data_IF_615241307299
#
_entry.id   IF_615241307299
#
_cell.length_a   1.000
_cell.length_b   1.000
_cell.length_c   1.000
_cell.angle_alpha   90.00
_cell.angle_beta   90.00
_cell.angle_gamma   90.00
#
_symmetry.space_group_name_H-M   'P 1'
#
loop_
_entity.id
_entity.type
_entity.pdbx_description
1 polymer ?
#
# COMPACT_ATOMS: atom_id res chain seq x y z
N UNK A 1 3.36 14.06 -8.34
CA UNK A 1 2.28 13.31 -7.94
C UNK A 1 1.46 14.15 -6.13
N UNK A 2 0.79 14.69 -6.01
CA UNK A 2 0.71 14.63 -4.87
C UNK A 2 -0.18 13.57 -3.72
N UNK A 3 -0.31 13.53 -2.53
CA UNK A 3 -0.23 12.87 -1.50
C UNK A 3 -1.53 12.11 -1.96
N UNK A 4 -2.67 12.47 -2.40
CA UNK A 4 -3.95 12.25 -2.50
C UNK A 4 -3.85 11.65 -3.83
N UNK A 5 -3.07 11.59 -5.28
CA UNK A 5 -3.31 11.10 -6.07
C UNK A 5 -2.39 9.61 -5.64
N UNK A 6 -1.42 9.67 -5.33
CA UNK A 6 -0.86 8.62 -4.67
C UNK A 6 -1.34 7.45 -3.65
N UNK A 7 -1.98 8.13 -2.81
CA UNK A 7 -3.53 7.51 -2.42
C UNK A 7 -4.48 6.89 -2.75
N UNK A 8 -4.71 7.51 -3.94
CA UNK A 8 -6.02 6.79 -5.08
C UNK A 8 -5.45 5.93 -5.85
N UNK A 9 -4.15 5.73 -6.01
CA UNK A 9 -3.77 5.00 -6.81
C UNK A 9 -3.28 3.76 -6.15
N UNK A 10 -2.69 3.64 -4.90
CA UNK A 10 -2.84 3.00 -3.88
C UNK A 10 -3.68 1.96 -3.69
N UNK A 11 -4.74 2.82 -3.36
CA UNK A 11 -6.13 2.05 -3.13
C UNK A 11 -6.17 1.28 -4.08
N UNK A 12 -6.39 1.69 -5.37
CA UNK A 12 -6.44 1.13 -6.80
C UNK A 12 -5.92 -0.45 -6.53
N UNK A 13 -4.80 -0.05 -6.91
CA UNK A 13 -3.56 -1.56 -6.36
C UNK A 13 -3.95 -2.07 -5.48
N UNK A 14 -3.87 -1.80 -4.13
CA UNK A 14 -4.76 -2.79 -3.16
C UNK A 14 -6.16 -3.73 -4.10
N UNK A 15 -7.00 -2.84 -3.94
CA UNK A 15 -8.56 -3.28 -4.77
C UNK A 15 -8.23 -4.20 -5.75
N UNK A 16 -7.01 -4.45 -6.67
CA UNK A 16 -7.00 -5.34 -7.50
C UNK A 16 -6.41 -6.16 -7.17
N UNK A 17 -5.61 -6.16 -5.82
CA UNK A 17 -4.74 -7.60 -5.32
C UNK A 17 -5.85 -8.13 -4.43
N UNK A 18 -6.19 -7.48 -3.30
CA UNK A 18 -7.21 -7.88 -2.61
C UNK A 18 -8.93 -8.44 -2.84
N UNK A 19 -8.95 -7.85 -4.28
CA UNK A 19 -10.38 -7.80 -4.51
C UNK A 19 -11.77 -7.03 -3.78
N UNK A 20 -11.08 -6.16 -3.47
CA UNK A 20 -12.12 -5.47 -2.20
C UNK A 20 -12.14 -4.18 -2.23
N UNK A 21 -12.91 -2.89 -1.99
CA UNK A 21 -12.54 -1.47 -1.81
C UNK A 21 -12.12 -1.44 -0.72
N UNK A 22 -11.06 -0.58 -0.71
CA UNK A 22 -10.47 0.00 1.10
C UNK A 22 -10.45 1.54 0.92
N UNK A 23 -10.74 2.30 2.05
CA UNK A 23 -10.73 3.34 2.16
C UNK A 23 -9.57 3.84 2.43
N UNK A 24 -9.14 5.28 2.96
CA UNK A 24 -8.15 6.10 3.01
C UNK A 24 -7.50 5.80 4.25
N UNK A 25 -8.53 5.52 5.38
CA UNK A 25 -8.37 5.51 6.89
C UNK A 25 -9.01 4.46 7.11
N UNK A 26 -9.19 2.97 6.44
CA UNK A 26 -9.25 1.64 6.68
C UNK A 26 -7.98 1.10 7.40
N UNK A 27 -8.07 0.54 8.22
CA UNK A 27 -7.16 -0.20 8.95
C UNK A 27 -7.00 -1.65 8.35
N UNK A 28 -5.60 -2.08 7.12
CA UNK A 28 -5.80 -2.93 6.22
C UNK A 28 -5.49 -4.29 6.58
N UNK A 29 -4.27 -4.08 7.56
CA UNK A 29 -4.54 -5.85 8.51
C UNK A 29 -5.24 -5.61 9.70
N UNK A 30 -5.63 -4.44 10.30
CA UNK A 30 -6.85 -4.71 11.23
C UNK A 30 -7.59 -5.07 10.87
N UNK A 31 -8.53 -4.88 9.72
CA UNK A 31 -9.74 -5.48 9.12
C UNK A 31 -9.38 -6.42 8.53
N UNK A 32 -8.49 -7.50 8.59
CA UNK A 32 -8.05 -8.66 7.93
C UNK A 32 -8.30 -8.64 6.31
N UNK A 33 -8.39 -7.20 5.96
CA UNK A 33 -8.50 -7.06 4.58
C UNK A 33 -6.97 -7.83 3.71
N UNK A 34 -5.81 -7.13 4.69
CA UNK A 34 -4.39 -7.92 3.79
C UNK A 34 -4.00 -9.04 5.30
N UNK A 35 -3.97 -10.50 3.98
CA UNK A 35 -2.97 -11.28 5.01
C UNK A 35 -1.70 -10.79 4.47
N UNK A 36 -0.30 -11.97 5.35
CA UNK A 36 0.87 -12.12 5.21
C UNK A 36 1.15 -12.11 3.86
N UNK A 37 0.13 -13.00 3.00
CA UNK A 37 0.86 -13.49 1.45
C UNK A 37 0.30 -12.35 0.60
N UNK A 38 -1.29 -11.34 0.76
CA UNK A 38 -1.57 -10.48 -0.24
C UNK A 38 -0.69 -9.41 0.16
N UNK A 39 -0.16 -8.96 1.81
CA UNK A 39 0.68 -7.46 1.92
C UNK A 39 1.82 -8.00 0.86
N UNK A 40 2.56 -9.31 0.58
CA UNK A 40 4.20 -9.56 -0.52
C UNK A 40 3.44 -9.01 -1.79
N UNK A 41 2.13 -8.98 -1.97
CA UNK A 41 1.68 -8.87 -3.76
C UNK A 41 0.97 -7.22 -3.62
N UNK A 42 0.51 -6.82 -2.79
CA UNK A 42 0.49 -5.43 -2.89
C UNK A 42 1.93 -4.59 -2.80
N UNK A 43 2.94 -4.83 -2.14
CA UNK A 43 4.17 -4.14 -2.08
C UNK A 43 4.82 -4.42 -3.32
N UNK A 44 4.54 -5.70 -4.38
CA UNK A 44 5.57 -6.19 -4.97
C UNK A 44 4.40 -5.26 -6.49
N UNK A 45 3.47 -4.85 -6.20
CA UNK A 45 2.14 -4.17 -7.47
C UNK A 45 3.01 -2.38 -7.26
N UNK A 46 2.97 -2.16 -5.80
CA UNK A 46 3.45 -0.64 -5.39
C UNK A 46 4.87 -0.44 -6.41
N UNK A 47 5.88 -1.89 -5.37
CA UNK A 47 7.12 -1.53 -6.25
C UNK A 47 7.52 -1.30 -7.67
N UNK A 48 5.86 -2.00 -8.40
CA UNK A 48 6.27 -1.87 -9.97
C UNK A 48 5.55 -0.79 -10.07
N UNK A 49 5.12 -0.25 -9.18
CA UNK A 49 4.25 1.45 -9.94
C UNK A 49 5.09 2.70 -9.40
N UNK A 50 5.51 2.68 -8.40
CA UNK A 50 6.37 3.67 -7.92
C UNK A 50 7.66 3.47 -7.79
N UNK A 51 8.35 1.97 -8.13
CA UNK A 51 9.85 2.16 -7.92
C UNK A 51 10.71 1.91 -6.58
N UNK A 52 9.62 2.01 -5.31
CA UNK A 52 10.31 2.05 -4.06
C UNK A 52 10.26 0.81 -3.52
N UNK A 53 11.30 0.66 -2.66
CA UNK A 53 11.88 -0.82 -2.09
C UNK A 53 11.61 -0.55 -1.15
N UNK A 54 10.54 -1.65 -0.62
CA UNK A 54 9.97 -1.99 0.95
C UNK A 54 10.84 -3.82 1.36
N UNK A 55 11.35 -3.32 2.38
CA UNK A 55 12.11 -4.57 3.40
C UNK A 55 10.96 -5.37 4.01
N UNK A 56 11.36 -6.38 3.81
CA UNK A 56 10.18 -7.53 4.02
C UNK A 56 9.29 -7.33 5.55
N UNK A 57 10.71 -6.78 5.98
CA UNK A 57 10.10 -7.13 7.76
C UNK A 57 9.19 -5.10 8.60
N UNK A 58 9.37 -4.70 7.44
CA UNK A 58 8.81 -3.49 7.55
C UNK A 58 7.78 -3.53 6.66
N UNK A 59 6.95 -4.55 6.20
CA UNK A 59 5.74 -4.32 5.32
C UNK A 59 4.46 -4.44 6.29
N UNK A 60 4.20 -5.05 6.90
CA UNK A 60 2.94 -5.17 7.90
C UNK A 60 3.27 -3.69 9.06
N UNK A 61 4.21 -3.16 9.26
CA UNK A 61 3.85 -1.52 9.66
C UNK A 61 3.71 -0.47 8.99
N UNK A 62 4.18 -0.79 7.20
CA UNK A 62 3.75 0.35 5.84
C UNK A 62 1.99 0.38 5.68
N UNK A 63 1.91 -1.22 5.68
CA UNK A 63 0.40 -1.76 5.35
C UNK A 63 -0.84 -1.70 6.73
N UNK A 64 -0.62 -0.93 7.59
CA UNK A 64 -0.90 -0.84 8.89
C UNK A 64 -2.50 0.20 8.04
N UNK A 65 -2.18 1.31 6.80
CA UNK A 65 -3.25 2.20 7.07
C UNK A 65 -2.65 2.65 5.28
N UNK A 66 -3.61 3.07 4.81
CA UNK A 66 -3.69 3.47 3.02
C UNK A 66 -2.59 4.62 3.52
N UNK A 67 -2.91 5.69 4.51
CA UNK A 67 -2.28 6.77 4.42
C UNK A 67 -0.61 7.11 5.03
N UNK A 68 -0.34 5.82 5.85
CA UNK A 68 0.87 5.37 6.30
C UNK A 68 1.70 4.77 5.44
N UNK A 69 1.40 3.66 3.97
CA UNK A 69 1.95 3.22 2.87
C UNK A 69 1.91 4.98 2.08
N UNK A 70 1.05 5.49 2.35
CA UNK A 70 1.23 6.72 1.05
C UNK A 70 2.23 7.89 1.05
N UNK A 71 2.28 8.18 2.93
CA UNK A 71 3.52 8.95 3.10
C UNK A 71 4.63 8.16 3.24
N UNK A 72 5.16 6.85 3.06
CA UNK A 72 5.75 5.94 3.02
C UNK A 72 6.42 6.24 1.11
N UNK A 73 5.60 5.96 0.31
CA UNK A 73 5.67 5.88 -0.64
C UNK A 73 6.06 7.39 -1.37
N UNK A 74 5.35 8.13 -0.99
CA UNK A 74 5.56 9.95 -0.99
C UNK A 74 7.21 10.00 -1.19
N UNK A 75 7.99 9.58 0.15
CA UNK A 75 9.13 9.82 0.55
C UNK A 75 10.10 8.99 -0.19
N UNK A 76 9.65 7.57 -0.44
CA UNK A 76 10.48 6.36 -1.00
C UNK A 76 10.48 6.48 -2.93
N UNK A 77 9.36 7.18 -3.43
CA UNK A 77 9.44 6.61 -4.94
C UNK A 77 10.85 7.15 -5.67
N UNK A 78 11.02 6.43 -6.38
CA UNK A 78 12.18 6.90 -6.97
C UNK A 78 11.80 7.17 -8.96
N UNK A 79 10.36 6.75 -9.30
CA UNK A 79 9.88 7.26 -10.20
C UNK A 79 9.23 9.05 -10.44
#
# INVERSE_FOLDING_TARGET
MSNEAIQAQLASIIEDVIQTSVGADDLLIESGLIDSLTAVDVVLAVKRTFGCRFPATEIDEHLESLNTLTAYVAAHRTL
#
